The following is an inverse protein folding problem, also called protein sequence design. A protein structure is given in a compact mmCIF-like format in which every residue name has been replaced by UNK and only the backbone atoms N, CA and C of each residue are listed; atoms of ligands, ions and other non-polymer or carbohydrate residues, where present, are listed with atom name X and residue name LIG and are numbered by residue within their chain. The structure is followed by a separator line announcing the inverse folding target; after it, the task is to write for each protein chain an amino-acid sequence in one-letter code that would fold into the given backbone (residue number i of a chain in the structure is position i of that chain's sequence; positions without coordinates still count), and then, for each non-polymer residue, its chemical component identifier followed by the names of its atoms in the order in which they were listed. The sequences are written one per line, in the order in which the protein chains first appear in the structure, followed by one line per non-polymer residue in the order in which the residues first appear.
data_IF_083838180130
#
_entry.id   IF_083838180130
#
_cell.length_a   1.000
_cell.length_b   1.000
_cell.length_c   1.000
_cell.angle_alpha   90.00
_cell.angle_beta   90.00
_cell.angle_gamma   90.00
#
_symmetry.space_group_name_H-M   'P 1'
#
loop_
_entity.id
_entity.type
_entity.pdbx_description
1 polymer ?
#
# COMPACT_ATOMS: atom_id res chain seq x y z
N UNK A 1 -45.92 26.74 2.73
CA UNK A 1 -44.82 27.23 3.36
C UNK A 1 -44.66 28.88 2.63
N UNK A 2 -44.55 29.58 3.62
CA UNK A 2 -44.51 30.83 4.08
C UNK A 2 -43.82 31.46 3.32
N UNK A 3 -44.16 32.71 2.77
CA UNK A 3 -42.68 33.42 2.53
C UNK A 3 -42.23 34.30 3.30
N UNK A 4 -40.79 33.67 3.10
CA UNK A 4 -39.52 34.10 3.93
C UNK A 4 -39.41 35.97 3.56
N UNK A 5 -40.00 36.57 4.97
CA UNK A 5 -39.62 38.01 4.85
C UNK A 5 -38.47 38.27 4.45
N UNK A 6 -38.77 39.14 3.84
CA UNK A 6 -37.03 40.05 3.29
C UNK A 6 -36.12 40.34 4.32
N UNK A 7 -36.28 40.23 5.54
CA UNK A 7 -35.35 40.66 6.98
C UNK A 7 -34.87 39.12 7.11
N UNK A 8 -35.78 37.91 6.77
CA UNK A 8 -35.28 36.46 7.08
C UNK A 8 -34.56 35.96 5.82
N UNK A 9 -34.47 36.13 4.87
CA UNK A 9 -34.02 36.22 3.45
C UNK A 9 -32.43 36.56 3.40
N UNK A 10 -32.30 38.04 4.15
CA UNK A 10 -30.91 38.77 3.84
C UNK A 10 -30.28 37.83 5.07
N UNK A 11 -30.68 37.62 6.42
CA UNK A 11 -29.97 37.44 7.96
C UNK A 11 -29.08 35.73 7.53
N UNK A 12 -30.33 34.66 6.29
CA UNK A 12 -29.83 33.71 6.02
C UNK A 12 -28.97 33.46 4.96
N UNK A 13 -28.70 34.92 4.14
CA UNK A 13 -27.76 34.57 2.86
C UNK A 13 -26.28 35.49 4.05
N UNK A 14 -26.56 36.37 4.74
CA UNK A 14 -25.42 36.88 5.47
C UNK A 14 -24.62 35.48 6.00
N UNK A 15 -25.56 34.23 7.13
CA UNK A 15 -25.17 33.30 7.91
C UNK A 15 -24.66 32.26 6.18
N UNK A 16 -25.26 32.21 5.23
CA UNK A 16 -24.51 31.49 4.06
C UNK A 16 -22.93 31.92 4.06
N UNK A 17 -22.80 33.53 3.48
CA UNK A 17 -21.80 33.59 3.05
C UNK A 17 -20.40 33.42 4.05
N UNK A 18 -20.71 33.94 5.51
CA UNK A 18 -20.14 33.37 6.59
C UNK A 18 -20.17 32.13 6.74
N UNK A 19 -21.07 31.46 6.08
CA UNK A 19 -20.46 29.90 5.92
C UNK A 19 -19.40 29.07 4.84
N UNK A 20 -19.83 30.16 4.02
CA UNK A 20 -18.71 29.95 2.81
C UNK A 20 -17.34 30.36 3.23
N UNK A 21 -16.91 31.24 3.98
CA UNK A 21 -15.52 32.01 4.20
C UNK A 21 -15.27 31.14 4.95
N UNK A 22 -15.56 30.93 6.06
CA UNK A 22 -15.19 29.56 7.07
C UNK A 22 -14.62 27.96 5.78
N UNK A 23 -15.76 27.70 5.79
CA UNK A 23 -15.77 26.72 5.02
C UNK A 23 -14.05 26.32 3.59
N UNK A 24 -14.17 27.80 3.09
CA UNK A 24 -12.90 28.21 1.84
C UNK A 24 -11.65 28.24 2.67
N UNK A 25 -11.76 28.66 3.86
CA UNK A 25 -10.74 28.82 4.87
C UNK A 25 -10.40 27.71 5.60
N UNK A 26 -11.23 26.49 5.47
CA UNK A 26 -10.41 25.11 5.72
C UNK A 26 -10.85 24.53 6.73
N UNK A 27 -12.00 25.96 7.78
CA UNK A 27 -12.45 25.42 9.11
C UNK A 27 -13.71 24.70 8.79
N UNK A 28 -13.77 23.45 8.32
CA UNK A 28 -14.70 22.27 8.14
C UNK A 28 -14.91 21.49 9.29
N UNK A 29 -16.40 21.27 9.36
CA UNK A 29 -16.90 20.35 11.04
C UNK A 29 -16.45 19.00 10.67
N UNK A 30 -16.16 18.41 11.52
CA UNK A 30 -15.92 16.84 12.05
C UNK A 30 -16.94 16.34 10.81
N UNK A 31 -16.60 15.49 10.23
CA UNK A 31 -17.57 14.67 9.33
C UNK A 31 -18.26 15.29 7.93
N UNK A 32 -17.66 16.43 7.92
CA UNK A 32 -18.04 17.42 7.25
C UNK A 32 -17.16 17.82 5.79
N UNK A 33 -17.48 18.52 4.70
CA UNK A 33 -16.65 18.39 3.78
C UNK A 33 -16.90 20.24 3.10
N UNK A 34 -15.99 20.50 2.05
CA UNK A 34 -16.04 21.83 1.10
C UNK A 34 -17.36 21.91 0.87
N UNK A 35 -18.43 21.30 0.98
CA UNK A 35 -19.54 21.07 0.03
C UNK A 35 -21.05 21.83 0.37
N UNK A 36 -21.51 21.96 -1.09
CA UNK A 36 -23.05 22.36 -0.37
C UNK A 36 -24.00 21.71 0.89
N UNK A 37 -24.06 20.43 1.09
CA UNK A 37 -24.61 19.66 2.28
C UNK A 37 -23.69 20.43 3.74
N UNK A 38 -22.95 20.63 3.54
CA UNK A 38 -22.26 20.86 5.26
C UNK A 38 -22.11 22.54 4.90
N UNK A 39 -22.28 23.23 4.16
CA UNK A 39 -22.84 25.07 3.94
C UNK A 39 -23.94 25.07 4.04
N UNK A 40 -24.92 24.17 4.01
CA UNK A 40 -26.83 23.82 4.03
C UNK A 40 -26.57 23.87 5.93
N UNK A 41 -26.31 22.94 6.28
CA UNK A 41 -25.84 22.83 7.85
C UNK A 41 -25.30 23.73 8.72
N UNK A 42 -24.34 24.24 8.42
CA UNK A 42 -23.44 25.77 8.89
C UNK A 42 -24.39 26.62 8.62
N UNK A 43 -24.90 27.26 7.92
CA UNK A 43 -25.81 28.17 7.42
C UNK A 43 -27.21 27.92 8.24
N UNK A 44 -27.39 27.04 8.73
CA UNK A 44 -28.64 26.98 9.53
C UNK A 44 -30.08 26.75 8.33
N UNK A 45 -29.86 26.27 6.94
CA UNK A 45 -30.32 26.33 6.02
C UNK A 45 -30.95 25.19 5.62
N UNK A 46 -31.92 25.10 4.69
CA UNK A 46 -32.59 24.02 3.97
C UNK A 46 -31.86 23.50 3.16
N UNK A 47 -30.96 22.55 2.87
CA UNK A 47 -30.16 22.37 1.34
C UNK A 47 -31.05 22.38 0.06
N UNK A 48 -32.30 22.25 0.11
CA UNK A 48 -33.04 22.50 -1.07
C UNK A 48 -33.43 23.97 -0.85
N UNK A 49 -32.97 25.13 -0.50
CA UNK A 49 -32.84 26.58 -0.88
C UNK A 49 -31.81 26.93 -2.18
N UNK A 50 -30.95 25.91 -1.72
CA UNK A 50 -29.57 26.15 -3.27
C UNK A 50 -30.25 25.62 -4.76
N UNK A 51 -31.59 24.41 -4.26
CA UNK A 51 -31.95 24.37 -5.89
C UNK A 51 -32.87 25.03 -6.19
N UNK A 52 -33.18 24.76 -7.99
CA UNK A 52 -34.51 25.20 -8.32
C UNK A 52 -35.35 24.44 -7.75
N UNK A 53 -36.46 25.05 -7.90
CA UNK A 53 -37.93 23.88 -7.59
C UNK A 53 -38.79 24.21 -9.34
N UNK A 54 -39.03 23.42 -9.69
CA UNK A 54 -39.27 23.60 -11.48
C UNK A 54 -38.50 24.68 -12.14
N UNK A 55 -39.40 25.69 -12.95
CA UNK A 55 -38.61 26.90 -13.47
C UNK A 55 -38.33 27.53 -12.42
N UNK A 56 -38.76 28.04 -11.54
CA UNK A 56 -38.35 28.98 -10.39
C UNK A 56 -36.59 28.79 -10.01
N UNK A 57 -35.71 30.19 -9.73
CA UNK A 57 -34.42 29.51 -8.96
C UNK A 57 -34.40 29.07 -7.48
N UNK A 58 -33.95 28.73 -6.88
CA UNK A 58 -33.78 28.33 -5.50
C UNK A 58 -33.90 29.86 -4.51
N UNK A 59 -34.18 30.24 -3.78
CA UNK A 59 -33.99 31.61 -2.81
C UNK A 59 -32.56 31.52 -2.92
N UNK A 60 -31.72 30.53 -2.64
CA UNK A 60 -30.06 30.77 -2.31
C UNK A 60 -29.30 30.49 -3.45
N UNK A 61 -30.02 30.02 -4.78
CA UNK A 61 -29.35 29.58 -5.74
C UNK A 61 -27.95 30.14 -5.98
N UNK A 62 -27.98 31.45 -6.34
CA UNK A 62 -26.75 32.05 -6.84
C UNK A 62 -25.54 31.94 -5.63
N UNK A 63 -26.12 31.83 -4.17
CA UNK A 63 -24.88 31.31 -3.71
C UNK A 63 -24.12 30.54 -3.34
N UNK A 64 -25.12 29.15 -3.87
CA UNK A 64 -24.56 27.81 -4.19
C UNK A 64 -23.16 27.80 -5.54
N UNK A 65 -23.62 28.72 -6.55
CA UNK A 65 -23.16 29.18 -8.12
C UNK A 65 -21.87 29.77 -7.30
N UNK A 66 -21.99 30.61 -6.71
CA UNK A 66 -20.89 31.42 -6.16
C UNK A 66 -19.90 30.56 -5.10
N UNK A 67 -20.65 29.84 -4.38
CA UNK A 67 -19.52 28.93 -3.31
C UNK A 67 -19.11 28.16 -4.38
N UNK A 68 -19.48 26.94 -5.53
CA UNK A 68 -18.81 26.48 -6.22
C UNK A 68 -17.46 26.73 -7.25
N UNK A 69 -18.12 28.10 -7.73
CA UNK A 69 -17.46 28.81 -8.39
C UNK A 69 -16.04 28.92 -7.43
N UNK A 70 -16.03 29.64 -6.33
CA UNK A 70 -15.26 29.85 -5.32
C UNK A 70 -14.01 28.68 -4.64
N UNK A 71 -14.96 27.39 -4.73
CA UNK A 71 -14.34 26.47 -4.21
C UNK A 71 -13.30 26.19 -5.74
N UNK A 72 -13.75 26.12 -6.57
CA UNK A 72 -12.95 25.40 -7.89
C UNK A 72 -12.05 26.48 -8.15
N UNK A 73 -12.18 27.60 -8.13
CA UNK A 73 -10.67 28.77 -7.99
C UNK A 73 -9.56 28.05 -6.66
N UNK A 74 -10.18 27.71 -6.00
CA UNK A 74 -9.24 27.68 -4.79
C UNK A 74 -8.52 26.70 -4.96
N UNK A 75 -9.35 25.68 -5.52
CA UNK A 75 -8.66 24.26 -6.05
C UNK A 75 -7.48 24.41 -7.00
N UNK A 76 -8.21 25.85 -8.02
CA UNK A 76 -7.30 25.84 -9.13
C UNK A 76 -5.81 26.30 -8.49
N UNK A 77 -6.15 27.62 -8.15
CA UNK A 77 -4.77 28.17 -7.35
C UNK A 77 -3.98 26.95 -5.98
N UNK A 78 -4.25 25.54 -6.15
CA UNK A 78 -3.62 24.86 -5.46
C UNK A 78 -3.75 24.61 -4.04
N UNK A 79 -4.74 25.72 -3.19
CA UNK A 79 -5.51 25.38 -2.00
C UNK A 79 -6.62 24.72 -1.93
N UNK A 80 -5.95 23.58 -0.52
CA UNK A 80 -6.40 22.41 -0.47
C UNK A 80 -7.61 22.65 0.44
N UNK A 81 -8.69 23.09 -0.24
CA UNK A 81 -10.16 23.41 0.77
C UNK A 81 -10.39 22.36 1.45
N UNK A 82 -10.38 20.85 1.25
CA UNK A 82 -10.91 19.99 2.22
C UNK A 82 -9.73 18.82 2.29
N UNK A 83 -9.54 19.00 3.77
CA UNK A 83 -8.54 18.31 4.05
C UNK A 83 -8.40 16.51 3.91
N UNK A 84 -9.89 16.22 4.17
CA UNK A 84 -9.92 14.87 3.60
C UNK A 84 -9.34 14.46 2.35
N UNK A 85 -10.05 15.42 0.90
CA UNK A 85 -9.17 15.23 -0.39
C UNK A 85 -7.79 14.94 0.05
N UNK A 86 -6.64 15.51 0.43
CA UNK A 86 -5.44 15.26 0.72
C UNK A 86 -5.53 14.09 1.47
N UNK A 87 -6.33 13.73 2.49
CA UNK A 87 -5.98 12.36 2.88
C UNK A 87 -6.19 11.03 2.12
N UNK A 88 -6.88 11.62 1.55
CA UNK A 88 -7.60 10.33 -0.02
C UNK A 88 -6.71 10.00 -0.52
N UNK A 89 -5.65 11.07 -0.97
CA UNK A 89 -4.32 11.36 -2.14
C UNK A 89 -3.01 10.35 -1.19
N UNK A 90 -3.00 11.04 0.16
CA UNK A 90 -2.06 10.45 0.60
C UNK A 90 -2.12 9.36 0.80
N UNK A 91 -3.35 8.60 1.50
CA UNK A 91 -3.76 7.19 1.53
C UNK A 91 -3.82 6.20 0.36
N UNK A 92 -4.37 6.89 -1.11
CA UNK A 92 -3.80 6.48 -1.60
C UNK A 92 -2.20 5.82 -2.53
N UNK A 93 -1.74 7.28 -2.64
CA UNK A 93 0.12 6.76 -2.54
C UNK A 93 0.36 5.79 -1.90
N UNK A 94 0.47 5.85 -0.18
CA UNK A 94 0.50 5.01 0.91
C UNK A 94 0.24 3.12 0.07
N UNK A 95 -1.04 3.23 -0.19
CA UNK A 95 -1.78 1.76 -0.35
C UNK A 95 -0.74 1.32 -1.66
N UNK A 96 -0.63 2.24 -2.92
CA UNK A 96 0.58 1.59 -3.95
C UNK A 96 2.11 1.13 -4.03
N UNK A 97 2.38 2.19 -2.75
CA UNK A 97 3.54 1.64 -2.18
C UNK A 97 3.46 0.36 -1.39
N UNK A 98 2.72 0.48 -0.51
CA UNK A 98 2.43 -0.79 0.04
C UNK A 98 2.08 -1.95 -1.18
N UNK A 99 0.95 -1.99 -1.88
CA UNK A 99 1.08 -3.04 -2.81
C UNK A 99 1.90 -3.41 -3.44
N UNK A 100 2.97 -2.49 -4.34
CA UNK A 100 3.99 -2.60 -4.50
C UNK A 100 5.51 -3.74 -3.63
N UNK A 101 5.46 -3.31 -2.44
CA UNK A 101 6.70 -3.76 -1.64
C UNK A 101 6.06 -5.01 -1.53
N UNK A 102 5.07 -5.44 -1.26
CA UNK A 102 4.25 -6.51 -1.03
C UNK A 102 4.46 -7.61 -2.17
N UNK A 103 4.10 -7.10 -3.62
CA UNK A 103 4.62 -7.49 -4.91
C UNK A 103 6.24 -8.01 -4.92
N UNK A 104 6.87 -7.48 -4.23
CA UNK A 104 8.36 -7.51 -4.46
C UNK A 104 9.00 -8.85 -3.60
N UNK A 105 8.02 -8.76 -2.47
CA UNK A 105 8.48 -9.30 -0.99
C UNK A 105 8.08 -10.85 -1.70
N UNK A 106 6.81 -11.06 -2.26
CA UNK A 106 6.23 -12.42 -2.72
C UNK A 106 6.97 -12.77 -4.01
N UNK A 107 7.58 -11.86 -4.51
CA UNK A 107 8.89 -12.09 -5.80
C UNK A 107 9.95 -12.98 -5.04
N UNK A 108 10.55 -12.31 -4.14
CA UNK A 108 11.86 -12.74 -3.37
C UNK A 108 11.19 -13.79 -2.80
N UNK A 109 9.81 -14.61 -2.49
CA UNK A 109 10.05 -15.28 -1.27
C UNK A 109 9.48 -16.57 -2.81
N UNK A 110 9.24 -16.41 -3.71
CA UNK A 110 8.78 -17.65 -4.32
C UNK A 110 10.27 -17.63 -4.92
N UNK A 111 11.20 -17.00 -5.47
CA UNK A 111 12.67 -17.32 -5.60
C UNK A 111 13.54 -18.08 -4.40
N UNK A 112 13.32 -17.30 -3.33
CA UNK A 112 14.12 -18.41 -2.37
C UNK A 112 12.61 -19.65 -2.16
N UNK A 113 12.25 -19.87 -2.22
CA UNK A 113 11.04 -21.57 -1.94
C UNK A 113 11.98 -22.34 -3.21
N UNK A 114 11.80 -21.77 -4.55
CA UNK A 114 12.12 -22.61 -5.49
C UNK A 114 13.79 -22.87 -5.47
N UNK A 115 14.58 -22.00 -4.57
CA UNK A 115 16.00 -22.34 -4.55
C UNK A 115 16.31 -23.61 -3.47
N UNK A 116 15.94 -23.16 -2.65
CA UNK A 116 15.57 -24.12 -1.39
C UNK A 116 14.68 -25.58 -1.84
N UNK A 117 14.00 -25.62 -2.70
CA UNK A 117 13.60 -26.70 -2.97
C UNK A 117 14.88 -27.69 -3.72
N UNK A 118 15.02 -27.05 -4.81
CA UNK A 118 16.21 -27.19 -5.68
C UNK A 118 17.82 -27.90 -4.79
N UNK A 119 18.30 -26.90 -4.18
CA UNK A 119 19.20 -27.08 -3.38
C UNK A 119 18.83 -28.36 -2.51
N UNK A 120 17.88 -28.85 -1.49
CA UNK A 120 17.49 -29.81 -0.82
C UNK A 120 17.24 -31.42 -1.93
N UNK A 121 16.66 -31.32 -3.33
CA UNK A 121 16.62 -32.50 -3.89
C UNK A 121 18.35 -32.42 -4.24
N UNK A 122 19.03 -31.35 -5.03
CA UNK A 122 20.43 -31.94 -4.72
C UNK A 122 21.18 -32.34 -4.11
N UNK A 123 21.25 -31.74 -2.39
CA UNK A 123 21.49 -32.85 -1.56
C UNK A 123 21.40 -34.30 -1.27
N UNK A 124 20.10 -34.40 -1.51
CA UNK A 124 19.62 -35.69 -1.17
C UNK A 124 20.29 -36.65 -2.68
N UNK A 125 20.31 -35.97 -3.76
CA UNK A 125 21.23 -36.88 -4.47
C UNK A 125 22.22 -37.52 -4.47
N UNK A 126 23.14 -36.37 -4.30
CA UNK A 126 24.49 -36.07 -3.46
C UNK A 126 24.52 -36.85 -2.73
N UNK A 127 24.07 -37.15 -1.17
CA UNK A 127 23.87 -37.76 -0.58
C UNK A 127 23.60 -39.62 -0.93
N UNK A 128 22.84 -39.83 -1.64
CA UNK A 128 22.59 -40.96 -2.20
C UNK A 128 23.33 -41.79 -2.98
N UNK A 129 24.36 -40.83 -4.13
CA UNK A 129 25.26 -41.00 -4.76
C UNK A 129 26.19 -41.12 -3.74
N UNK A 130 26.62 -40.79 -2.77
CA UNK A 130 28.18 -40.70 -1.56
C UNK A 130 27.53 -42.47 -1.41
N UNK A 131 26.79 -42.58 -0.97
CA UNK A 131 26.05 -43.92 -0.56
C UNK A 131 26.54 -45.01 -1.40
N UNK A 132 25.76 -45.19 -2.87
CA UNK A 132 26.25 -46.15 -3.31
C UNK A 132 27.78 -46.33 -3.47
N UNK A 133 28.43 -44.69 -3.88
CA UNK A 133 29.83 -45.21 -3.96
C UNK A 133 30.65 -45.77 -2.93
N UNK A 134 30.07 -45.63 -1.58
CA UNK A 134 30.75 -46.45 -0.49
C UNK A 134 30.23 -48.07 -0.25
N UNK A 135 29.26 -48.21 -1.07
CA UNK A 135 28.87 -49.48 -0.83
C UNK A 135 29.75 -50.10 -1.95
N UNK A 136 29.60 -49.85 -2.95
CA UNK A 136 30.73 -50.19 -3.73
C UNK A 136 32.25 -50.23 -3.64
N UNK A 137 32.87 -49.57 -3.15
CA UNK A 137 34.04 -49.84 -2.52
C UNK A 137 33.91 -50.26 -1.54
N UNK A 138 33.32 -50.34 -0.45
CA UNK A 138 33.16 -52.01 0.34
C UNK A 138 32.87 -52.96 -0.08
N UNK A 139 32.63 -53.26 -0.81
CA UNK A 139 31.92 -54.72 -2.07
C UNK A 139 33.56 -54.71 -2.79
N UNK A 140 34.35 -54.00 -3.25
CA UNK A 140 35.20 -54.14 -4.07
C UNK A 140 36.18 -54.19 -3.21
N UNK A 141 36.62 -54.66 -2.11
CA UNK A 141 37.45 -55.38 -1.07
C UNK A 141 39.30 -55.11 -1.07
N UNK A 142 39.10 -54.15 -1.91
CA UNK A 142 40.50 -53.46 -2.73
C UNK A 142 41.68 -53.09 -1.80
N UNK A 143 41.73 -53.49 -0.14
CA UNK A 143 43.11 -53.22 0.40
C UNK A 143 43.72 -54.68 0.59
N UNK A 144 44.27 -54.85 -0.33
CA UNK A 144 44.67 -56.32 -0.35
C UNK A 144 46.47 -56.13 0.67
N UNK A 145 46.73 -56.19 1.56
CA UNK A 145 48.07 -56.29 2.63
C UNK A 145 48.87 -57.60 2.16
N UNK A 146 49.96 -56.81 0.85
CA UNK A 146 50.66 -56.94 0.38
C UNK A 146 51.38 -58.56 1.73
N UNK A 147 51.98 -59.00 1.46
CA UNK A 147 52.79 -60.13 2.30
C UNK A 147 53.89 -59.67 2.55
N UNK A 148 54.62 -59.62 3.95
CA UNK A 148 55.77 -58.95 4.01
C UNK A 148 56.41 -60.02 3.67
N UNK A 149 57.67 -59.49 2.87
CA UNK A 149 59.24 -60.17 2.28
C UNK A 149 59.55 -60.97 3.46
N UNK A 150 59.20 -62.27 2.83
CA UNK A 150 59.99 -63.30 3.89
C UNK A 150 61.23 -63.00 3.59
N UNK A 151 62.02 -62.62 4.88
CA UNK A 151 63.59 -62.62 5.21
C UNK A 151 64.13 -63.37 4.52
N UNK A 152 64.78 -63.33 3.87
CA UNK A 152 65.61 -64.69 3.01
C UNK A 152 66.68 -64.12 3.79
N UNK A 153 67.05 -65.43 4.24
CA UNK A 153 68.36 -65.58 4.97
C UNK A 153 69.41 -65.23 4.10
N UNK A 154 70.19 -64.07 4.01
CA UNK A 154 71.27 -63.48 2.64
C UNK A 154 72.41 -64.78 3.32
N UNK A 155 72.92 -65.08 2.40
CA UNK A 155 74.21 -65.89 3.08
C UNK A 155 75.72 -65.07 2.67
N UNK A 156 75.56 -63.73 3.23
CA UNK A 156 77.07 -63.14 3.28
C UNK A 156 77.92 -62.79 4.99
N UNK A 157 79.01 -63.61 5.20
CA UNK A 157 79.74 -63.23 5.68
C UNK A 157 80.11 -62.04 6.78
N UNK A 158 80.61 -62.73 8.01
CA UNK A 158 81.01 -62.74 9.03
C UNK A 158 82.20 -61.95 8.60
N UNK A 159 82.72 -60.82 8.76
CA UNK A 159 83.81 -60.12 9.24
C UNK A 159 84.13 -59.36 10.50
N UNK A 160 85.31 -59.74 10.72
CA UNK A 160 86.03 -59.56 12.46
C UNK A 160 85.79 -57.95 12.85
#
# INVERSE_FOLDING_TARGET
MGRLTTETRARNEAAIRAAMDRLLAGAIPPGGGCDLKTLAVEAGVTRTGFYPKGERPGPYQHLAEEFERRVKDAQAAGTVTDPRTSQIERLKARVAELKERVAERDADLAELTAFKTLAISRLAAQHEEIERLREQAAGAGSVRSLPAARSGTAPYGSCS
#
